data_IF_471402900057
#
_entry.id   IF_471402900057
#
_cell.length_a   1.000
_cell.length_b   1.000
_cell.length_c   1.000
_cell.angle_alpha   90.00
_cell.angle_beta   90.00
_cell.angle_gamma   90.00
#
_symmetry.space_group_name_H-M   'P 1'
#
loop_
_entity.id
_entity.type
_entity.pdbx_description
1 polymer ?
#
# COMPACT_ATOMS: atom_id res chain seq x y z
N UNK A 1 -17.38 0.85 -34.72
CA UNK A 1 -15.73 0.40 -34.40
C UNK A 1 -16.16 -0.14 -32.62
N UNK A 2 -16.08 -1.16 -32.29
CA UNK A 2 -15.84 -1.87 -31.26
C UNK A 2 -15.57 -0.93 -30.21
N UNK A 3 -16.02 -0.55 -28.73
CA UNK A 3 -15.62 0.75 -28.15
C UNK A 3 -14.33 -0.06 -27.02
N UNK A 4 -13.70 0.61 -26.97
CA UNK A 4 -12.78 0.78 -26.18
C UNK A 4 -12.85 -0.03 -24.41
N UNK A 5 -12.45 -1.49 -24.60
CA UNK A 5 -12.50 -2.21 -23.03
C UNK A 5 -12.86 -1.28 -22.31
N UNK A 6 -12.01 -0.19 -22.23
CA UNK A 6 -11.89 0.99 -21.15
C UNK A 6 -13.52 1.97 -20.96
N UNK A 7 -13.98 1.99 -21.92
CA UNK A 7 -15.35 2.61 -22.30
C UNK A 7 -16.58 2.02 -21.35
N UNK A 8 -16.12 0.65 -21.40
CA UNK A 8 -17.01 -0.37 -21.13
C UNK A 8 -16.67 -0.20 -19.39
N UNK A 9 -16.17 -0.16 -18.88
CA UNK A 9 -15.43 -0.02 -17.44
C UNK A 9 -16.08 0.89 -16.83
N UNK A 10 -15.64 2.02 -17.59
CA UNK A 10 -16.20 3.70 -16.86
C UNK A 10 -17.62 3.78 -16.63
N UNK A 11 -18.38 2.87 -18.01
CA UNK A 11 -19.84 2.92 -18.13
C UNK A 11 -20.54 2.18 -16.83
N UNK A 12 -19.78 0.95 -16.89
CA UNK A 12 -19.87 0.03 -15.53
C UNK A 12 -20.09 0.62 -14.31
N UNK A 13 -18.69 1.51 -14.03
CA UNK A 13 -18.46 1.87 -12.66
C UNK A 13 -19.64 3.29 -12.60
N UNK A 14 -19.96 4.19 -13.34
CA UNK A 14 -20.63 4.99 -13.66
C UNK A 14 -22.47 5.27 -13.43
N UNK A 15 -22.76 4.01 -13.95
CA UNK A 15 -24.11 3.13 -14.68
C UNK A 15 -24.35 1.99 -13.94
N UNK A 16 -23.49 0.82 -14.21
CA UNK A 16 -24.24 -0.14 -13.90
C UNK A 16 -24.17 -0.86 -12.39
N UNK A 17 -24.22 -2.17 -12.27
CA UNK A 17 -24.29 -2.43 -10.70
C UNK A 17 -22.87 -2.13 -10.39
N UNK A 18 -23.34 -1.96 -8.99
CA UNK A 18 -22.56 -1.18 -7.62
C UNK A 18 -21.68 -2.63 -7.29
N UNK A 19 -22.67 -3.95 -7.39
CA UNK A 19 -21.57 -4.94 -6.29
C UNK A 19 -20.90 -5.39 -7.40
N UNK A 20 -21.50 -5.57 -8.80
CA UNK A 20 -20.70 -6.54 -9.63
C UNK A 20 -19.09 -5.48 -9.78
N UNK A 21 -19.34 -3.94 -9.81
CA UNK A 21 -18.10 -3.24 -10.28
C UNK A 21 -17.03 -3.07 -8.90
N UNK A 22 -17.53 -3.34 -7.60
CA UNK A 22 -17.13 -3.13 -6.53
C UNK A 22 -15.80 -4.88 -7.12
N UNK A 23 -16.50 -6.11 -6.70
CA UNK A 23 -15.93 -6.77 -7.02
C UNK A 23 -14.85 -7.00 -8.17
N UNK A 24 -15.00 -6.47 -9.25
CA UNK A 24 -14.47 -6.78 -10.56
C UNK A 24 -13.33 -6.01 -10.12
N UNK A 25 -13.42 -5.14 -9.50
CA UNK A 25 -12.09 -3.93 -9.22
C UNK A 25 -11.30 -4.37 -7.79
N UNK A 26 -11.88 -5.21 -6.74
CA UNK A 26 -11.33 -5.48 -5.10
C UNK A 26 -10.24 -6.67 -5.68
N UNK A 27 -11.14 -7.36 -6.20
CA UNK A 27 -10.95 -9.52 -6.31
C UNK A 27 -9.30 -9.45 -7.21
N UNK A 28 -9.06 -8.70 -8.06
CA UNK A 28 -7.97 -8.34 -8.97
C UNK A 28 -6.72 -7.60 -7.55
N UNK A 29 -7.49 -6.80 -6.86
CA UNK A 29 -6.17 -5.85 -6.20
C UNK A 29 -5.48 -6.80 -4.70
N UNK A 30 -7.07 -7.87 -4.37
CA UNK A 30 -6.50 -8.70 -3.61
C UNK A 30 -5.70 -9.99 -3.68
N UNK A 31 -6.16 -10.28 -5.39
CA UNK A 31 -4.93 -11.44 -5.65
C UNK A 31 -3.74 -10.47 -5.51
N UNK A 32 -3.16 -9.56 -6.04
CA UNK A 32 -2.14 -9.09 -6.27
C UNK A 32 -1.09 -8.79 -4.98
N UNK A 33 -2.22 -8.31 -3.67
CA UNK A 33 -1.95 -8.25 -2.63
C UNK A 33 -0.95 -9.77 -1.60
N UNK A 34 -1.80 -10.64 -2.24
CA UNK A 34 -1.66 -11.97 -1.68
C UNK A 34 -0.71 -12.57 -2.18
N UNK A 35 -0.32 -12.22 -3.76
CA UNK A 35 0.94 -12.49 -4.57
C UNK A 35 1.83 -11.82 -4.06
N UNK A 36 1.93 -10.60 -3.65
CA UNK A 36 2.81 -9.27 -3.24
C UNK A 36 3.36 -10.45 -1.69
N UNK A 37 2.72 -10.79 -0.92
CA UNK A 37 2.50 -11.40 0.45
C UNK A 37 3.19 -12.56 -0.02
N UNK A 38 3.54 -13.55 -0.38
CA UNK A 38 3.84 -14.55 -0.82
C UNK A 38 5.14 -14.45 -1.41
N UNK A 39 5.38 -13.31 -2.14
CA UNK A 39 6.75 -13.01 -3.04
C UNK A 39 7.43 -12.75 -1.27
N UNK A 40 7.09 -11.72 -0.68
CA UNK A 40 7.86 -10.75 0.65
C UNK A 40 8.23 -12.42 1.21
N UNK A 41 7.28 -13.41 1.72
CA UNK A 41 7.65 -14.30 2.46
C UNK A 41 8.63 -15.36 1.57
N UNK A 42 8.85 -15.69 0.28
CA UNK A 42 9.74 -16.21 -0.46
C UNK A 42 10.98 -15.46 -0.32
N UNK A 43 11.18 -14.11 -0.84
CA UNK A 43 12.26 -13.05 -0.03
C UNK A 43 12.91 -13.19 0.90
N UNK A 44 12.44 -13.19 1.83
CA UNK A 44 12.72 -13.85 3.41
C UNK A 44 13.19 -14.92 3.70
N UNK A 45 12.36 -15.69 3.26
CA UNK A 45 13.20 -17.47 3.27
C UNK A 45 14.58 -17.74 2.31
N UNK A 46 14.77 -16.97 1.20
CA UNK A 46 16.11 -17.04 0.81
C UNK A 46 16.84 -16.18 1.35
N UNK A 47 16.65 -15.02 1.86
CA UNK A 47 17.68 -14.30 2.81
C UNK A 47 17.86 -14.73 3.74
N UNK A 48 17.26 -15.82 4.41
CA UNK A 48 17.46 -16.17 5.66
C UNK A 48 18.77 -17.05 5.63
N UNK A 49 18.85 -17.90 4.31
CA UNK A 49 20.13 -18.58 4.00
C UNK A 49 21.38 -18.15 4.06
N UNK A 50 21.22 -16.73 3.29
CA UNK A 50 22.59 -16.49 3.32
C UNK A 50 23.40 -15.78 4.43
N UNK A 51 22.86 -15.93 5.19
CA UNK A 51 23.68 -15.77 7.03
C UNK A 51 22.84 -14.31 7.71
N UNK A 52 23.21 -14.38 9.09
CA UNK A 52 22.49 -13.18 9.78
C UNK A 52 22.92 -11.91 9.93
N UNK A 53 24.24 -11.67 9.44
CA UNK A 53 24.89 -10.81 8.94
C UNK A 53 24.07 -9.80 8.13
N UNK A 54 24.25 -10.69 6.62
CA UNK A 54 22.86 -10.13 5.70
C UNK A 54 21.99 -9.46 6.21
N UNK A 55 20.95 -10.52 6.52
CA UNK A 55 20.04 -9.97 7.10
C UNK A 55 19.85 -8.81 8.00
N UNK A 56 20.75 -9.09 9.01
CA UNK A 56 20.79 -7.28 10.08
C UNK A 56 20.59 -6.10 9.02
N UNK A 57 22.04 -6.38 8.24
CA UNK A 57 21.72 -5.32 7.18
C UNK A 57 20.55 -4.82 6.51
N UNK A 58 19.93 -6.14 5.90
CA UNK A 58 18.47 -5.39 5.08
C UNK A 58 17.74 -4.71 6.29
N UNK A 59 17.56 -5.38 7.41
CA UNK A 59 16.49 -5.14 8.09
C UNK A 59 17.27 -3.52 8.87
N UNK A 60 18.46 -3.11 8.90
CA UNK A 60 18.73 -2.01 9.14
C UNK A 60 18.30 -0.76 8.22
N UNK A 61 18.53 -0.76 6.81
CA UNK A 61 17.95 -0.31 5.60
C UNK A 61 16.76 -0.07 5.17
N UNK A 62 16.06 -1.12 4.96
CA UNK A 62 14.78 -1.14 4.74
C UNK A 62 13.60 -0.56 4.88
N UNK A 63 13.60 0.30 6.71
CA UNK A 63 13.29 2.02 6.75
C UNK A 63 12.81 2.73 5.96
N UNK A 64 14.15 3.15 5.67
CA UNK A 64 14.55 4.04 4.78
C UNK A 64 14.14 3.75 3.06
N UNK A 65 14.60 2.70 2.62
CA UNK A 65 14.10 2.55 1.74
C UNK A 65 12.19 2.32 1.50
N UNK A 66 11.34 2.30 2.69
CA UNK A 66 9.87 1.88 2.52
C UNK A 66 10.10 3.81 2.94
N UNK A 67 10.47 4.44 3.18
CA UNK A 67 9.91 6.08 3.43
C UNK A 67 10.09 6.60 1.77
N UNK A 68 10.99 6.48 1.21
CA UNK A 68 11.35 6.46 -0.02
C UNK A 68 9.95 5.90 -1.20
N UNK A 69 9.74 4.76 -1.15
CA UNK A 69 8.53 4.45 -1.81
C UNK A 69 7.38 4.88 -1.11
N UNK A 70 6.83 5.03 -0.14
CA UNK A 70 5.69 6.09 0.27
C UNK A 70 5.56 7.14 -0.20
N UNK A 71 6.83 7.96 -0.51
CA UNK A 71 6.91 8.91 -0.93
C UNK A 71 6.38 9.31 -2.79
N UNK A 72 6.98 8.00 -3.51
CA UNK A 72 6.64 7.95 -4.68
C UNK A 72 4.92 7.07 -4.69
N UNK A 73 4.03 6.21 -3.73
CA UNK A 73 3.25 5.53 -3.64
C UNK A 73 2.19 6.84 -3.56
N UNK A 74 2.73 8.32 -2.71
CA UNK A 74 2.30 9.38 -2.84
C UNK A 74 1.70 10.10 -4.04
N UNK A 75 2.52 10.19 -4.57
CA UNK A 75 3.06 10.77 -5.94
C UNK A 75 1.53 10.40 -6.93
N UNK A 76 1.93 8.68 -7.19
CA UNK A 76 0.94 7.75 -7.93
C UNK A 76 -0.22 7.76 -7.16
N UNK A 77 -0.35 7.69 -6.03
CA UNK A 77 -2.01 8.28 -5.56
C UNK A 77 -2.66 9.62 -5.88
N UNK A 78 -1.93 10.29 -5.87
CA UNK A 78 -2.12 11.56 -6.54
C UNK A 78 -3.07 11.50 -7.91
N UNK A 79 -2.11 10.71 -8.64
CA UNK A 79 -2.41 10.38 -9.81
C UNK A 79 -3.63 9.59 -9.71
N UNK A 80 -3.78 8.37 -9.35
CA UNK A 80 -4.79 7.92 -9.25
C UNK A 80 -6.29 8.27 -8.96
N UNK A 81 -6.42 9.13 -8.11
CA UNK A 81 -6.92 9.85 -7.60
C UNK A 81 -7.80 10.88 -8.97
N UNK A 82 -6.64 11.60 -9.33
CA UNK A 82 -6.88 12.74 -9.95
C UNK A 82 -7.48 12.60 -11.44
N UNK A 83 -7.02 11.60 -12.02
CA UNK A 83 -7.40 10.68 -13.09
C UNK A 83 -8.86 10.27 -13.18
N UNK A 84 -9.10 9.30 -11.99
CA UNK A 84 -10.32 8.99 -11.49
C UNK A 84 -11.29 9.94 -11.51
N UNK A 85 -10.85 11.40 -11.03
CA UNK A 85 -12.51 12.45 -11.48
C UNK A 85 -12.20 13.15 -12.62
N UNK A 86 -10.69 13.01 -13.38
CA UNK A 86 -11.37 13.82 -14.65
C UNK A 86 -12.20 12.54 -15.75
N UNK A 87 -11.80 11.43 -15.71
CA UNK A 87 -12.33 9.92 -16.29
C UNK A 87 -13.64 10.27 -16.00
N UNK A 88 -14.13 10.26 -14.56
CA UNK A 88 -15.62 10.58 -13.66
C UNK A 88 -16.56 11.59 -15.07
N UNK A 89 -15.93 12.85 -15.38
CA UNK A 89 -16.40 14.37 -15.62
C UNK A 89 -16.63 14.22 -17.31
N UNK A 90 -15.69 12.83 -18.09
CA UNK A 90 -15.43 13.00 -19.38
C UNK A 90 -14.61 14.03 -19.97
N UNK A 91 -13.84 14.19 -19.19
CA UNK A 91 -12.58 15.43 -19.83
C UNK A 91 -11.27 14.82 -19.88
N UNK A 92 -11.14 13.48 -20.99
CA UNK A 92 -10.35 12.93 -20.81
C UNK A 92 -8.76 13.32 -21.51
N UNK A 93 -9.37 14.44 -22.16
CA UNK A 93 -7.74 15.35 -22.47
C UNK A 93 -7.15 15.55 -21.29
N UNK A 94 -7.69 16.53 -20.34
CA UNK A 94 -7.33 16.73 -19.29
C UNK A 94 -6.98 15.33 -18.02
N UNK A 95 -7.09 14.23 -17.95
CA UNK A 95 -6.66 13.10 -17.57
C UNK A 95 -5.57 12.78 -18.80
N UNK A 96 -5.17 12.71 -19.67
CA UNK A 96 -4.20 12.42 -20.20
C UNK A 96 -3.17 13.56 -19.90
N UNK A 97 -3.40 14.92 -20.50
CA UNK A 97 -2.48 15.97 -19.08
C UNK A 97 -2.15 15.51 -17.92
N UNK A 98 -3.18 15.05 -16.91
CA UNK A 98 -2.98 14.55 -15.74
C UNK A 98 -1.79 13.71 -15.60
N UNK A 99 -2.11 12.33 -16.66
CA UNK A 99 -1.04 11.42 -16.24
C UNK A 99 0.34 11.65 -17.14
N UNK A 100 0.18 12.71 -17.93
CA UNK A 100 1.88 13.13 -18.69
C UNK A 100 2.71 13.85 -16.81
N UNK A 101 1.75 14.82 -16.51
CA UNK A 101 2.36 15.22 -15.24
C UNK A 101 2.54 14.50 -14.14
N UNK A 102 1.90 13.37 -13.43
CA UNK A 102 2.49 12.31 -13.10
C UNK A 102 3.50 11.88 -13.48
N UNK A 103 3.36 11.28 -14.54
CA UNK A 103 4.54 10.29 -15.21
C UNK A 103 6.20 11.09 -14.95
N UNK A 104 6.34 12.33 -15.20
CA UNK A 104 7.13 13.26 -15.85
C UNK A 104 7.45 13.36 -14.12
N UNK A 105 6.81 14.33 -13.17
CA UNK A 105 6.84 14.25 -11.59
C UNK A 105 7.26 13.06 -10.65
N UNK A 106 6.98 11.28 -11.29
CA UNK A 106 7.25 10.17 -10.66
C UNK A 106 8.63 9.64 -10.94
N UNK A 107 8.97 10.11 -12.52
CA UNK A 107 10.33 9.84 -13.01
C UNK A 107 11.46 10.59 -12.76
N UNK A 108 10.72 11.86 -12.89
CA UNK A 108 12.22 12.80 -12.41
C UNK A 108 12.16 12.53 -10.55
N UNK A 109 11.27 12.51 -9.99
CA UNK A 109 11.64 12.00 -7.96
C UNK A 109 11.88 10.85 -7.78
N UNK A 110 12.09 9.80 -8.85
CA UNK A 110 12.50 8.66 -8.33
C UNK A 110 13.87 8.56 -9.06
N UNK A 111 14.53 9.03 -10.14
CA UNK A 111 15.75 9.58 -10.67
C UNK A 111 16.42 10.18 -9.64
N UNK A 112 15.72 11.53 -9.60
CA UNK A 112 16.39 12.38 -8.28
C UNK A 112 16.68 11.76 -6.97
N UNK A 113 15.57 10.77 -6.13
CA UNK A 113 16.05 9.79 -5.01
C UNK A 113 16.68 9.09 -5.78
N UNK A 114 17.14 8.32 -6.50
CA UNK A 114 18.18 7.03 -6.43
C UNK A 114 19.52 7.88 -6.37
N UNK A 115 19.53 9.40 -7.01
CA UNK A 115 20.89 9.63 -7.36
C UNK A 115 21.46 10.16 -6.01
N UNK A 116 20.85 10.95 -5.12
CA UNK A 116 20.89 11.56 -4.06
C UNK A 116 21.04 10.52 -2.73
N UNK A 117 20.11 9.47 -2.74
CA UNK A 117 20.00 8.14 -1.90
C UNK A 117 21.98 7.02 -2.14
N UNK A 118 21.94 7.30 -3.42
CA UNK A 118 23.17 6.27 -4.12
C UNK A 118 24.39 7.38 -3.52
N UNK A 119 24.82 8.73 -3.50
CA UNK A 119 25.63 9.48 -3.02
C UNK A 119 26.18 9.59 -1.68
N UNK A 120 24.16 9.56 -0.93
CA UNK A 120 24.11 9.90 0.45
C UNK A 120 24.56 8.21 1.40
N UNK A 121 24.36 7.36 0.86
CA UNK A 121 24.39 6.22 1.17
C UNK A 121 25.32 5.36 1.70
N UNK A 122 26.61 6.10 2.06
CA UNK A 122 28.26 5.59 2.51
C UNK A 122 27.77 6.38 4.08
N UNK A 123 27.26 7.64 4.26
CA UNK A 123 27.06 8.27 5.38
C UNK A 123 25.95 7.71 6.31
N UNK A 124 24.87 7.55 5.32
CA UNK A 124 23.21 7.22 5.76
C UNK A 124 23.61 5.54 6.39
N UNK A 125 24.31 5.02 5.92
CA UNK A 125 24.79 3.59 6.27
C UNK A 125 25.54 3.26 7.77
N UNK A 126 26.36 4.45 7.78
CA UNK A 126 27.43 4.54 9.25
C UNK A 126 26.45 4.92 10.08
N UNK A 127 26.07 6.56 9.83
CA UNK A 127 24.91 6.97 10.91
C UNK A 127 23.60 6.01 11.55
N UNK A 128 23.15 4.55 10.41
CA UNK A 128 22.55 3.69 10.85
C UNK A 128 23.00 2.78 12.36
N UNK A 129 24.35 3.24 12.18
CA UNK A 129 25.01 2.05 12.89
C UNK A 129 25.86 0.85 12.45
N UNK A 130 25.91 0.98 11.24
CA UNK A 130 26.66 -0.67 10.30
C UNK A 130 28.02 -0.20 10.93
N UNK A 131 28.13 -1.44 10.87
CA UNK A 131 29.54 -2.00 11.16
C UNK A 131 30.39 -3.00 10.26
N UNK A 132 31.71 -3.13 10.33
CA UNK A 132 32.09 -4.07 9.66
C UNK A 132 31.51 -4.80 8.41
N UNK A 133 31.18 -6.27 8.00
CA UNK A 133 30.58 -6.59 7.57
C UNK A 133 28.83 -5.79 7.04
N UNK A 134 28.81 -5.62 8.42
CA UNK A 134 26.73 -4.92 8.25
C UNK A 134 27.36 -3.79 7.10
N UNK A 135 28.02 -2.83 7.49
CA UNK A 135 28.54 -1.74 6.84
C UNK A 135 28.39 -2.13 5.40
N UNK A 136 29.25 -2.64 4.74
CA UNK A 136 29.69 -3.69 3.59
C UNK A 136 28.39 -4.35 2.64
N UNK A 137 27.92 -4.77 3.85
CA UNK A 137 26.16 -5.77 3.08
C UNK A 137 25.26 -4.31 2.81
N UNK A 138 25.01 -3.95 3.89
CA UNK A 138 24.40 -3.07 3.67
C UNK A 138 24.52 -1.77 2.67
N UNK A 139 25.28 -0.95 2.42
CA UNK A 139 26.56 -0.18 1.75
C UNK A 139 25.96 -1.11 0.09
N UNK A 140 26.22 -1.84 -0.29
CA UNK A 140 25.89 -3.00 -1.46
C UNK A 140 24.65 -2.67 -1.47
N UNK A 141 23.88 -3.07 -0.70
CA UNK A 141 22.19 -3.83 -0.86
C UNK A 141 21.39 -2.02 -1.18
N UNK A 142 21.90 -1.35 -0.41
CA UNK A 142 21.11 -0.09 -0.75
C UNK A 142 21.66 0.41 -2.31
N UNK A 143 22.63 0.44 -2.50
CA UNK A 143 23.14 1.22 -3.61
C UNK A 143 22.79 0.07 -4.49
N UNK A 144 22.28 -1.00 -5.12
CA UNK A 144 21.39 -1.76 -6.15
C UNK A 144 20.06 -1.15 -5.77
N UNK A 145 19.54 -1.52 -4.93
CA UNK A 145 18.01 -1.20 -4.27
C UNK A 145 17.11 0.57 -4.92
N UNK A 146 18.61 1.31 -4.68
CA UNK A 146 18.08 2.54 -5.19
C UNK A 146 17.82 2.93 -6.24
N UNK A 147 18.65 1.89 -7.41
CA UNK A 147 18.25 1.99 -8.85
C UNK A 147 17.26 1.26 -9.28
N UNK A 148 16.53 0.90 -8.51
CA UNK A 148 15.35 -0.18 -8.77
C UNK A 148 14.38 1.03 -8.88
N UNK A 149 14.04 2.16 -8.26
CA UNK A 149 13.08 3.11 -7.57
C UNK A 149 12.65 3.83 -9.10
N UNK A 150 13.33 4.35 -10.16
CA UNK A 150 12.66 4.37 -11.17
C UNK A 150 12.27 3.61 -12.08
N UNK A 151 12.18 1.70 -11.87
CA UNK A 151 11.13 0.89 -12.56
C UNK A 151 10.26 0.58 -11.71
N UNK A 152 10.73 0.96 -10.35
CA UNK A 152 9.24 0.74 -9.59
C UNK A 152 8.37 1.80 -9.92
N UNK A 153 8.54 3.09 -9.50
CA UNK A 153 8.03 4.24 -9.81
C UNK A 153 7.18 4.18 -11.53
N UNK A 154 7.52 3.77 -12.11
CA UNK A 154 7.34 3.07 -13.50
C UNK A 154 6.09 2.30 -13.73
N UNK A 155 6.10 0.80 -12.87
CA UNK A 155 4.74 0.02 -12.72
C UNK A 155 4.02 0.40 -11.53
N UNK A 156 4.44 1.50 -10.46
CA UNK A 156 3.29 1.98 -9.89
C UNK A 156 2.48 2.88 -10.71
N UNK A 157 3.17 4.16 -11.40
CA UNK A 157 2.46 5.14 -12.55
C UNK A 157 1.57 4.43 -13.50
N UNK A 158 2.05 2.75 -14.15
CA UNK A 158 1.16 2.16 -14.72
C UNK A 158 0.12 1.46 -14.18
N UNK A 159 -0.07 1.02 -12.43
CA UNK A 159 -0.91 0.82 -11.86
C UNK A 159 -2.11 1.48 -11.49
N UNK A 160 -1.50 3.01 -11.06
CA UNK A 160 -2.40 4.22 -10.59
C UNK A 160 -3.30 4.78 -12.13
N UNK A 161 -2.41 4.28 -13.37
CA UNK A 161 -3.48 4.98 -14.71
C UNK A 161 -4.69 3.51 -15.04
N UNK A 162 -4.17 2.59 -14.48
CA UNK A 162 -4.86 1.32 -15.24
C UNK A 162 -6.25 1.20 -14.34
N UNK A 163 -5.88 1.42 -12.92
CA UNK A 163 -6.96 1.69 -11.82
C UNK A 163 -7.87 2.36 -11.85
N UNK A 164 -7.15 3.67 -12.24
CA UNK A 164 -8.10 5.09 -12.20
C UNK A 164 -9.12 4.77 -13.47
N UNK A 165 -8.65 3.65 -14.45
CA UNK A 165 -9.68 3.66 -15.43
C UNK A 165 -10.92 2.59 -15.26
N UNK A 166 -10.84 2.04 -14.07
CA UNK A 166 -11.05 0.62 -13.76
C UNK A 166 -10.71 -0.50 -14.23
N UNK A 167 -9.54 -0.69 -14.54
CA UNK A 167 -8.92 -2.25 -15.30
C UNK A 167 -7.64 -2.53 -13.82
N UNK A 168 -8.02 -3.68 -12.76
CA UNK A 168 -7.00 -4.07 -11.88
C UNK A 168 -6.51 -4.69 -12.51
N UNK A 169 -6.81 -5.69 -13.30
CA UNK A 169 -5.90 -7.44 -13.80
C UNK A 169 -5.08 -6.76 -14.34
N UNK A 170 -4.48 -5.94 -15.44
CA UNK A 170 -3.55 -5.65 -16.20
C UNK A 170 -2.39 -5.59 -15.18
N UNK A 171 -2.69 -4.22 -13.92
CA UNK A 171 -1.49 -4.22 -12.78
C UNK A 171 -1.18 -5.54 -12.47
N UNK A 172 -2.30 -6.10 -11.76
CA UNK A 172 -1.88 -7.66 -11.43
C UNK A 172 -1.16 -8.59 -12.09
N UNK A 173 -1.80 -8.88 -13.37
CA UNK A 173 -0.83 -9.79 -14.28
C UNK A 173 0.51 -9.19 -14.40
N UNK A 174 0.23 -7.96 -14.41
CA UNK A 174 2.18 -7.21 -14.70
C UNK A 174 3.50 -7.44 -13.41
N UNK A 175 2.53 -7.22 -12.12
CA UNK A 175 2.96 -7.71 -10.87
C UNK A 175 3.28 -8.95 -10.90
N UNK A 176 2.02 -10.18 -11.09
CA UNK A 176 2.49 -11.12 -10.55
C UNK A 176 3.63 -11.64 -11.90
N UNK A 177 3.58 -11.20 -12.91
CA UNK A 177 5.11 -11.39 -13.85
C UNK A 177 6.17 -11.43 -13.09
N UNK A 178 6.56 -9.84 -12.60
CA UNK A 178 7.50 -9.50 -12.06
C UNK A 178 7.90 -10.63 -11.07
N UNK A 179 6.40 -11.03 -10.03
CA UNK A 179 7.27 -11.76 -8.71
C UNK A 179 7.54 -12.75 -9.54
N UNK A 180 6.97 -14.07 -10.77
CA UNK A 180 7.72 -14.96 -10.82
C UNK A 180 9.19 -14.95 -11.53
N UNK A 181 9.29 -13.85 -12.18
CA UNK A 181 10.63 -13.29 -12.13
C UNK A 181 12.09 -13.76 -11.56
N UNK A 182 11.46 -12.64 -10.09
CA UNK A 182 12.24 -13.07 -9.16
C UNK A 182 11.88 -14.53 -8.09
N UNK A 183 11.52 -15.11 -8.54
CA UNK A 183 11.29 -16.49 -7.94
C UNK A 183 12.38 -17.36 -8.30
N UNK A 184 12.66 -16.96 -9.72
CA UNK A 184 13.58 -17.66 -10.42
C UNK A 184 14.78 -17.21 -10.30
N UNK A 185 15.10 -15.89 -10.40
CA UNK A 185 16.42 -15.02 -10.04
C UNK A 185 16.82 -15.44 -8.83
N UNK A 186 16.04 -15.47 -7.92
CA UNK A 186 16.29 -15.30 -6.21
C UNK A 186 17.39 -16.80 -6.09
N UNK A 187 16.90 -17.52 -6.18
CA UNK A 187 17.39 -18.91 -5.92
C UNK A 187 18.81 -18.89 -6.81
N UNK A 188 18.77 -18.77 -8.41
CA UNK A 188 20.05 -18.71 -8.89
C UNK A 188 20.96 -17.57 -8.72
N UNK A 189 20.71 -16.31 -8.11
CA UNK A 189 21.65 -15.29 -7.91
C UNK A 189 22.40 -15.89 -6.32
N UNK A 190 21.02 -16.50 -5.74
CA UNK A 190 21.83 -16.63 -4.04
C UNK A 190 22.47 -18.31 -4.27
N UNK A 191 21.82 -19.13 -4.42
CA UNK A 191 22.67 -20.28 -4.44
C UNK A 191 23.54 -21.16 -5.45
N UNK A 192 23.08 -20.72 -6.88
CA UNK A 192 23.83 -21.05 -7.78
C UNK A 192 25.12 -20.46 -8.00
N UNK A 193 24.87 -18.43 -7.92
CA UNK A 193 26.01 -17.80 -8.49
C UNK A 193 26.80 -17.32 -7.40
N UNK A 194 25.56 -17.29 -5.96
CA UNK A 194 26.64 -17.26 -4.82
C UNK A 194 27.08 -15.98 -4.47
N UNK A 195 26.34 -14.72 -5.10
CA UNK A 195 26.73 -13.24 -5.03
C UNK A 195 26.11 -12.80 -3.62
N UNK A 196 25.73 -13.27 -2.86
CA UNK A 196 24.94 -12.83 -1.35
C UNK A 196 23.48 -12.03 -1.44
N UNK A 197 23.89 -10.54 -0.64
CA UNK A 197 22.90 -9.86 -0.41
C UNK A 197 22.71 -9.05 -1.53
N UNK A 198 23.86 -9.00 -2.26
CA UNK A 198 24.30 -8.02 -3.90
C UNK A 198 23.30 -9.18 -4.64
N UNK A 199 23.28 -10.08 -4.79
CA UNK A 199 22.81 -11.06 -5.93
C UNK A 199 20.88 -11.30 -5.51
N UNK A 200 20.77 -10.72 -4.20
CA UNK A 200 19.22 -10.71 -4.07
C UNK A 200 18.85 -9.37 -4.31
N UNK A 201 19.38 -8.13 -4.55
CA UNK A 201 19.36 -6.84 -4.75
C UNK A 201 19.07 -6.99 -6.60
N UNK A 202 19.97 -7.75 -6.79
CA UNK A 202 20.14 -7.53 -8.70
C UNK A 202 18.77 -8.22 -8.95
N UNK A 203 18.41 -9.29 -8.17
CA UNK A 203 17.27 -10.25 -8.73
C UNK A 203 15.67 -9.47 -8.46
N UNK A 204 15.57 -8.54 -7.62
CA UNK A 204 14.87 -7.89 -7.18
C UNK A 204 14.92 -6.58 -8.64
N UNK A 205 16.02 -5.92 -8.95
CA UNK A 205 16.18 -5.07 -10.16
C UNK A 205 15.75 -5.57 -11.52
N UNK A 206 16.25 -6.71 -11.25
CA UNK A 206 16.44 -7.43 -12.55
C UNK A 206 14.69 -7.85 -13.17
N UNK A 207 14.38 -8.08 -12.32
CA UNK A 207 12.85 -8.23 -12.37
C UNK A 207 11.75 -7.29 -13.04
N UNK A 208 12.07 -6.53 -12.31
CA UNK A 208 11.45 -4.99 -12.38
C UNK A 208 11.87 -4.39 -13.87
N UNK A 209 12.72 -4.76 -14.53
CA UNK A 209 12.95 -4.13 -15.52
C UNK A 209 12.03 -4.29 -17.06
N UNK A 210 11.90 -5.36 -17.02
CA UNK A 210 11.08 -6.04 -18.08
C UNK A 210 9.44 -5.44 -17.90
N UNK A 211 9.09 -5.73 -16.46
CA UNK A 211 7.88 -4.92 -16.14
C UNK A 211 7.68 -3.59 -16.30
N UNK A 212 8.74 -2.61 -16.27
CA UNK A 212 9.33 -1.31 -16.22
C UNK A 212 8.75 -1.03 -17.87
N UNK A 213 9.22 -1.66 -18.54
CA UNK A 213 9.83 -1.52 -20.42
C UNK A 213 8.34 -1.84 -20.54
N UNK A 214 7.32 -3.02 -20.18
CA UNK A 214 6.32 -3.89 -20.42
C UNK A 214 4.96 -2.16 -20.01
N UNK A 215 5.22 -1.50 -18.99
CA UNK A 215 4.32 -0.89 -18.78
C UNK A 215 4.38 0.46 -19.68
N UNK A 216 5.85 1.05 -19.76
CA UNK A 216 5.59 2.32 -20.53
C UNK A 216 5.48 1.67 -22.42
N UNK A 217 5.59 0.70 -22.58
CA UNK A 217 5.04 0.07 -24.17
C UNK A 217 3.43 0.48 -23.85
N UNK A 218 2.62 -0.25 -22.96
CA UNK A 218 1.23 0.24 -22.97
C UNK A 218 1.20 0.96 -22.59
N UNK A 219 1.29 2.23 -22.29
CA UNK A 219 1.04 3.50 -21.64
C UNK A 219 1.16 4.25 -22.88
N UNK A 220 2.24 3.80 -23.61
CA UNK A 220 2.52 4.63 -24.34
C UNK A 220 1.88 4.54 -26.30
N UNK A 221 1.19 3.18 -26.26
CA UNK A 221 0.59 2.87 -27.12
C UNK A 221 -0.45 3.38 -27.83
N UNK A 222 -0.73 3.60 -29.34
CA UNK A 222 -1.43 3.99 -29.52
C UNK A 222 -2.66 3.52 -29.56
N UNK A 223 -4.05 4.17 -29.18
CA UNK A 223 -5.81 3.45 -28.91
C UNK A 223 -5.81 3.49 -27.18
N UNK A 224 -5.23 3.61 -26.45
CA UNK A 224 -5.45 4.01 -25.34
C UNK A 224 -6.43 5.10 -25.35
N UNK A 225 -7.66 5.12 -23.78
CA UNK A 225 -8.00 5.96 -23.45
C UNK A 225 -6.74 6.75 -22.71
N UNK A 226 -6.26 6.85 -21.63
CA UNK A 226 -5.08 7.54 -21.42
C UNK A 226 -3.76 7.22 -21.78
N UNK A 227 -3.33 7.94 -22.60
CA UNK A 227 -2.34 7.82 -23.50
C UNK A 227 -0.80 8.38 -22.77
N UNK A 228 0.35 8.54 -22.48
CA UNK A 228 1.40 9.36 -22.22
C UNK A 228 2.20 9.78 -23.61
N UNK A 229 1.67 10.55 -23.94
CA UNK A 229 2.43 11.46 -24.89
C UNK A 229 2.99 12.93 -24.49
N UNK A 230 4.17 12.66 -24.59
CA UNK A 230 4.82 14.17 -24.74
C UNK A 230 5.23 15.06 -25.59
N UNK A 231 4.16 14.83 -26.54
CA UNK A 231 4.27 15.73 -27.55
C UNK A 231 3.28 16.65 -27.73
N UNK A 232 3.67 17.96 -27.92
CA UNK A 232 2.61 19.45 -27.40
C UNK A 232 2.77 19.78 -25.63
N UNK A 233 3.48 18.61 -25.27
CA UNK A 233 3.63 18.69 -23.73
C UNK A 233 3.54 20.09 -23.04
N UNK A 234 2.17 20.77 -22.09
CA UNK A 234 2.71 22.01 -21.58
C UNK A 234 2.85 21.71 -20.04
N UNK A 235 3.90 22.18 -19.28
CA UNK A 235 3.68 22.57 -17.98
C UNK A 235 2.78 23.29 -17.01
N UNK A 236 1.60 22.41 -16.31
CA UNK A 236 1.14 23.26 -15.73
C UNK A 236 1.35 23.27 -14.43
N UNK A 237 1.35 24.42 -13.66
CA UNK A 237 1.92 24.93 -12.60
C UNK A 237 0.48 24.44 -11.61
N UNK A 238 -0.94 24.43 -12.08
CA UNK A 238 -1.77 23.90 -11.04
C UNK A 238 -2.16 22.48 -10.64
N UNK A 239 -1.65 21.92 -12.09
CA UNK A 239 -2.29 20.32 -11.72
C UNK A 239 -0.77 19.98 -11.34
N UNK A 240 0.77 20.63 -10.84
CA UNK A 240 1.52 20.04 -10.41
C UNK A 240 1.21 20.35 -8.65
N UNK A 241 0.67 21.57 -8.40
CA UNK A 241 -0.39 21.56 -7.01
C UNK A 241 -1.27 20.80 -6.41
N UNK A 242 -2.14 20.82 -7.46
CA UNK A 242 -2.51 19.57 -7.63
C UNK A 242 -2.16 18.03 -6.59
N UNK A 243 -1.44 17.73 -7.84
CA UNK A 243 -0.40 16.56 -7.23
C UNK A 243 0.30 16.49 -5.61
N UNK A 244 0.77 17.72 -5.49
CA UNK A 244 1.49 17.75 -4.29
C UNK A 244 0.40 17.66 -2.83
N UNK A 245 -0.18 18.59 -3.49
CA UNK A 245 -1.98 18.78 -2.47
C UNK A 245 -2.16 17.46 -1.52
N UNK A 246 -2.35 16.31 -2.98
CA UNK A 246 -2.86 14.68 -2.57
C UNK A 246 -1.80 13.99 -2.75
N UNK A 247 -0.71 13.69 -2.95
CA UNK A 247 0.46 13.59 -2.74
C UNK A 247 0.77 13.20 -1.58
N UNK A 248 1.24 14.54 -1.14
CA UNK A 248 2.12 14.40 -0.12
C UNK A 248 1.37 14.43 0.93
N UNK A 249 0.24 14.55 1.34
CA UNK A 249 -0.35 14.30 3.14
C UNK A 249 -0.22 12.83 3.04
N UNK A 250 -0.76 11.82 1.55
CA UNK A 250 -0.39 10.24 1.16
C UNK A 250 0.85 9.77 1.56
N UNK A 251 2.02 9.99 1.39
CA UNK A 251 3.34 9.82 1.79
C UNK A 251 3.49 10.18 3.20
N UNK A 252 3.44 11.16 3.61
CA UNK A 252 3.46 11.47 5.23
C UNK A 252 2.76 10.45 5.85
N UNK A 253 1.56 10.16 5.44
CA UNK A 253 0.80 9.37 6.21
C UNK A 253 1.52 7.54 6.03
N UNK A 254 1.75 7.18 5.31
CA UNK A 254 2.65 6.03 4.56
C UNK A 254 3.96 6.14 5.55
N UNK A 255 4.43 7.02 5.48
CA UNK A 255 6.09 7.37 6.38
C UNK A 255 5.84 7.08 7.77
N UNK A 256 4.60 8.31 8.08
CA UNK A 256 4.38 7.91 9.77
C UNK A 256 4.24 6.43 10.07
N UNK A 257 3.04 5.70 9.36
CA UNK A 257 2.96 4.47 10.04
C UNK A 257 4.01 3.42 10.22
N UNK A 258 5.11 3.66 9.29
CA UNK A 258 6.21 2.92 9.14
C UNK A 258 7.24 3.19 10.11
N UNK A 259 6.95 4.56 10.48
CA UNK A 259 8.24 5.01 11.94
C UNK A 259 7.42 4.62 13.24
N UNK A 260 6.01 4.27 12.84
CA UNK A 260 5.29 4.38 14.31
C UNK A 260 4.96 2.57 14.05
N UNK A 261 5.07 1.75 13.33
CA UNK A 261 5.07 0.13 13.58
C UNK A 261 7.10 -0.26 13.98
N UNK A 262 7.80 0.72 13.63
CA UNK A 262 9.41 0.82 14.34
C UNK A 262 9.37 0.63 15.53
N UNK A 263 8.73 2.31 16.38
CA UNK A 263 8.12 2.39 17.66
C UNK A 263 7.33 1.03 18.15
N UNK A 264 6.56 0.52 17.91
CA UNK A 264 5.71 -1.02 18.65
C UNK A 264 6.61 -1.84 18.65
N UNK A 265 7.29 -2.21 17.39
CA UNK A 265 8.49 -3.37 17.45
C UNK A 265 9.52 -3.13 18.60
N UNK A 266 9.48 -1.47 18.93
CA UNK A 266 10.83 -1.61 19.84
C UNK A 266 10.18 -1.75 21.49
N UNK A 267 8.96 -1.39 21.67
CA UNK A 267 8.14 -1.55 22.72
C UNK A 267 7.91 -3.49 23.22
N UNK A 268 7.65 -3.63 21.90
CA UNK A 268 7.50 -5.11 21.97
C UNK A 268 8.76 -6.32 22.73
N UNK A 269 9.58 -5.60 21.71
CA UNK A 269 11.04 -6.09 21.95
C UNK A 269 11.25 -6.17 23.80
N UNK A 270 10.60 -4.71 24.48
CA UNK A 270 11.06 -4.78 25.61
C UNK A 270 10.58 -6.02 27.01
N UNK A 271 9.66 -6.40 25.90
CA UNK A 271 8.91 -7.68 26.65
C UNK A 271 9.95 -8.96 26.58
N UNK A 272 10.81 -9.18 25.67
CA UNK A 272 11.35 -9.68 25.30
C UNK A 272 11.33 -10.90 23.95
N UNK A 273 12.39 -11.65 23.51
CA UNK A 273 12.76 -12.35 21.57
C UNK A 273 10.82 -12.74 21.78
N UNK A 274 10.42 -14.03 23.09
CA UNK A 274 9.17 -14.73 22.91
C UNK A 274 7.90 -13.61 22.31
N UNK A 275 7.38 -12.33 23.40
CA UNK A 275 6.58 -11.41 22.59
C UNK A 275 6.93 -10.91 21.57
N UNK A 276 8.21 -10.53 20.87
CA UNK A 276 8.51 -9.98 19.40
C UNK A 276 7.98 -11.09 18.27
N UNK A 277 8.58 -12.70 19.26
CA UNK A 277 8.11 -13.70 17.78
C UNK A 277 6.86 -13.82 17.79
N UNK A 278 5.78 -13.65 18.77
CA UNK A 278 4.66 -13.73 18.81
C UNK A 278 3.56 -12.57 17.99
N UNK A 279 4.38 -11.12 18.15
CA UNK A 279 3.61 -9.95 17.34
C UNK A 279 4.49 -10.38 15.99
N UNK A 280 5.55 -10.64 15.14
CA UNK A 280 5.69 -10.97 14.28
C UNK A 280 4.57 -11.86 13.38
N UNK A 281 4.71 -13.07 14.20
CA UNK A 281 3.48 -14.13 13.64
C UNK A 281 2.42 -13.44 13.40
N UNK A 282 2.32 -13.21 14.31
CA UNK A 282 0.46 -12.50 14.33
C UNK A 282 -0.13 -11.32 13.56
N UNK A 283 1.00 -10.27 13.17
CA UNK A 283 0.91 -9.75 12.26
C UNK A 283 1.22 -9.62 10.48
N UNK A 284 1.72 -10.98 10.24
CA UNK A 284 1.89 -11.48 9.36
C UNK A 284 0.43 -12.45 8.90
N UNK A 285 0.10 -12.82 9.93
CA UNK A 285 -1.26 -13.97 9.72
C UNK A 285 -2.55 -12.55 9.25
N UNK A 286 -2.45 -12.00 10.22
CA UNK A 286 -3.45 -10.52 10.36
C UNK A 286 -3.62 -10.18 9.00
N UNK A 287 -2.26 -9.95 8.17
CA UNK A 287 -1.94 -8.45 7.09
C UNK A 287 -2.76 -9.56 5.98
N UNK A 288 -2.82 -11.01 6.11
CA UNK A 288 -3.50 -12.01 5.23
C UNK A 288 -5.01 -11.78 5.29
N UNK A 289 -5.10 -11.77 6.78
CA UNK A 289 -6.53 -11.79 7.15
C UNK A 289 -7.39 -10.20 6.54
N UNK A 290 -6.53 -9.25 6.86
CA UNK A 290 -7.08 -8.12 6.44
C UNK A 290 -7.13 -7.65 4.91
N UNK A 291 -6.37 -8.22 4.10
CA UNK A 291 -6.30 -8.14 2.51
C UNK A 291 -7.27 -7.76 1.71
N UNK A 292 -8.67 -8.29 2.30
CA UNK A 292 -10.13 -7.89 1.90
C UNK A 292 -10.48 -6.76 1.87
N UNK A 293 -10.70 -6.13 2.83
CA UNK A 293 -10.80 -4.45 3.31
C UNK A 293 -9.64 -3.67 2.50
N UNK A 294 -8.17 -3.95 2.40
CA UNK A 294 -7.10 -3.24 1.50
C UNK A 294 -7.78 -3.30 0.18
N UNK A 295 -8.73 -4.39 -0.46
CA UNK A 295 -8.68 -4.52 -1.47
C UNK A 295 -10.39 -3.61 -1.73
N UNK A 296 -11.42 -3.95 -1.33
CA UNK A 296 -12.24 -3.08 -1.13
C UNK A 296 -12.05 -1.54 -1.01
N UNK A 297 -11.23 -1.04 -0.48
CA UNK A 297 -10.94 0.18 0.34
C UNK A 297 -10.55 1.07 -1.49
N UNK A 298 -9.12 -0.04 -2.28
CA UNK A 298 -8.91 0.59 -3.13
C UNK A 298 -10.10 0.64 -4.52
N UNK A 299 -10.86 -0.08 -4.51
CA UNK A 299 -12.04 -0.20 -5.53
C UNK A 299 -12.57 0.89 -5.28
N UNK A 300 -13.14 1.15 -4.37
CA UNK A 300 -14.07 2.65 -3.66
C UNK A 300 -13.30 3.91 -4.06
N UNK A 301 -11.88 3.78 -3.74
CA UNK A 301 -11.12 5.10 -4.08
C UNK A 301 -11.38 5.32 -5.62
N UNK A 302 -11.18 4.66 -6.41
CA UNK A 302 -11.78 4.68 -7.86
C UNK A 302 -12.88 5.01 -7.94
N UNK A 303 -14.24 4.35 -7.71
CA UNK A 303 -15.40 4.49 -7.85
C UNK A 303 -15.92 5.49 -7.21
N UNK A 304 -15.52 6.29 -6.27
CA UNK A 304 -15.92 7.71 -5.62
C UNK A 304 -15.24 8.35 -6.21
N UNK A 305 -14.23 8.38 -7.20
CA UNK A 305 -13.57 9.27 -7.64
C UNK A 305 -13.84 9.80 -9.18
N UNK A 306 -14.35 8.47 -9.80
CA UNK A 306 -15.40 8.43 -11.02
C UNK A 306 -16.33 9.21 -10.63
N UNK A 307 -17.33 8.90 -9.93
CA UNK A 307 -18.70 9.24 -9.28
C UNK A 307 -18.49 10.46 -9.28
N UNK A 308 -17.47 11.06 -8.23
CA UNK A 308 -17.53 12.38 -8.00
C UNK A 308 -16.75 13.45 -9.45
N UNK A 309 -15.93 12.86 -9.83
CA UNK A 309 -16.00 13.56 -10.90
C UNK A 309 -17.24 13.56 -11.90
N UNK A 310 -18.03 13.16 -12.21
CA UNK A 310 -19.16 12.92 -12.79
C UNK A 310 -20.64 13.14 -12.05
N UNK A 311 -20.56 13.87 -10.49
CA UNK A 311 -21.18 15.00 -9.80
C UNK A 311 -21.93 14.02 -9.61
N UNK A 312 -22.29 12.79 -9.84
CA UNK A 312 -23.16 11.57 -9.22
C UNK A 312 -22.68 11.08 -7.77
N UNK A 313 -22.99 12.18 -7.02
CA UNK A 313 -22.22 11.94 -5.49
C UNK A 313 -23.37 10.83 -4.86
N UNK A 314 -24.55 11.19 -5.10
CA UNK A 314 -25.82 9.62 -4.41
C UNK A 314 -25.30 8.24 -5.24
N UNK A 315 -24.76 8.20 -5.96
CA UNK A 315 -23.94 7.01 -6.37
C UNK A 315 -22.77 6.51 -5.65
N UNK A 316 -21.87 7.05 -5.45
CA UNK A 316 -20.51 7.61 -4.89
C UNK A 316 -21.05 6.65 -3.29
N UNK A 317 -21.86 7.85 -2.82
CA UNK A 317 -22.56 7.55 -1.49
C UNK A 317 -23.02 6.34 -1.12
N UNK A 318 -23.93 5.44 -2.06
CA UNK A 318 -24.44 4.08 -2.33
C UNK A 318 -23.54 3.19 -2.50
N UNK A 319 -22.45 3.15 -3.61
CA UNK A 319 -21.30 2.42 -3.54
C UNK A 319 -20.50 2.50 -2.24
N UNK A 320 -20.34 3.71 -1.33
CA UNK A 320 -19.73 3.09 -0.20
C UNK A 320 -20.58 2.31 0.62
N UNK A 321 -21.68 2.45 1.47
CA UNK A 321 -22.29 2.04 2.05
C UNK A 321 -22.07 0.59 1.25
N UNK A 322 -22.81 0.02 0.32
CA UNK A 322 -22.76 -1.63 -0.53
C UNK A 322 -20.98 -2.23 -0.22
N UNK A 323 -20.03 -1.64 -0.54
CA UNK A 323 -18.86 -1.95 -0.33
C UNK A 323 -18.31 -1.94 1.02
N UNK A 324 -19.18 -0.91 2.03
CA UNK A 324 -18.83 -1.27 3.67
C UNK A 324 -19.24 -2.66 4.66
N UNK A 325 -20.88 -2.65 3.77
CA UNK A 325 -21.60 -3.81 4.00
C UNK A 325 -20.75 -5.10 3.72
N UNK A 326 -20.73 -5.18 2.76
CA UNK A 326 -19.73 -6.32 2.17
C UNK A 326 -18.31 -6.80 2.51
N UNK A 327 -17.51 -5.50 3.01
CA UNK A 327 -16.32 -5.84 3.83
C UNK A 327 -16.12 -5.82 5.10
N UNK A 328 -17.67 -5.41 5.98
CA UNK A 328 -18.00 -5.60 7.33
C UNK A 328 -18.29 -6.90 7.55
N UNK A 329 -19.24 -7.82 7.05
CA UNK A 329 -19.98 -8.48 6.89
C UNK A 329 -18.95 -9.89 6.44
N UNK A 330 -17.67 -9.44 5.72
CA UNK A 330 -16.97 -10.50 5.32
C UNK A 330 -15.90 -10.84 6.46
N UNK A 331 -15.39 -9.63 7.08
CA UNK A 331 -14.15 -9.95 7.86
C UNK A 331 -14.82 -10.15 9.11
N UNK A 332 -16.21 -9.71 9.44
CA UNK A 332 -17.11 -10.29 10.40
C UNK A 332 -17.30 -11.72 10.74
N UNK A 333 -17.48 -12.28 9.43
CA UNK A 333 -17.54 -13.81 9.27
C UNK A 333 -16.69 -14.68 9.38
N UNK A 334 -15.20 -14.23 9.44
CA UNK A 334 -14.13 -14.86 8.72
C UNK A 334 -13.41 -14.75 10.23
N UNK A 335 -13.54 -13.38 10.86
CA UNK A 335 -12.91 -12.88 12.30
C UNK A 335 -13.34 -13.53 13.35
N UNK A 336 -15.13 -13.71 13.59
CA UNK A 336 -15.29 -14.80 13.88
C UNK A 336 -15.19 -15.99 14.39
N UNK A 337 -15.02 -16.86 13.30
CA UNK A 337 -14.33 -17.98 12.99
C UNK A 337 -12.72 -18.28 13.32
N UNK A 338 -11.91 -17.35 12.84
CA UNK A 338 -10.60 -17.19 13.04
C UNK A 338 -10.20 -17.16 14.39
N UNK A 339 -10.95 -16.17 15.23
CA UNK A 339 -11.14 -15.34 16.50
C UNK A 339 -10.94 -16.89 17.57
N UNK A 340 -11.65 -17.96 16.65
CA UNK A 340 -11.70 -19.27 17.55
C UNK A 340 -10.11 -19.64 18.24
N UNK A 341 -10.22 -19.89 19.35
CA UNK A 341 -8.75 -19.98 19.84
C UNK A 341 -8.21 -21.41 19.62
N UNK A 342 -8.51 -22.26 18.96
CA UNK A 342 -8.43 -23.61 17.90
C UNK A 342 -7.81 -23.34 16.99
N UNK A 343 -8.88 -22.66 16.12
CA UNK A 343 -8.35 -21.93 14.99
C UNK A 343 -7.22 -21.24 14.97
N UNK A 344 -7.16 -20.20 15.59
CA UNK A 344 -5.89 -19.39 16.02
C UNK A 344 -4.74 -20.05 16.20
N UNK A 345 -4.77 -20.72 16.96
CA UNK A 345 -3.93 -21.42 17.58
C UNK A 345 -2.75 -22.53 16.11
N UNK A 346 -3.92 -22.82 15.58
CA UNK A 346 -3.67 -23.88 14.24
C UNK A 346 -2.67 -23.09 13.25
N UNK A 347 -3.50 -21.93 13.21
CA UNK A 347 -2.68 -21.19 11.89
C UNK A 347 -1.36 -20.44 12.93
N UNK A 348 -1.34 -20.41 14.11
CA UNK A 348 -0.15 -20.01 14.56
C UNK A 348 1.26 -21.09 13.99
N UNK A 349 0.61 -22.04 14.83
CA UNK A 349 1.47 -23.84 14.43
C UNK A 349 2.14 -23.72 13.12
N UNK A 350 1.60 -23.35 12.27
CA UNK A 350 1.70 -23.49 10.72
C UNK A 350 3.04 -22.47 10.83
N UNK A 351 3.74 -21.36 11.48
CA UNK A 351 4.41 -20.58 11.58
C UNK A 351 5.04 -20.62 12.83
N UNK A 352 5.27 -21.05 13.64
CA UNK A 352 6.41 -21.56 14.85
C UNK A 352 5.86 -23.00 15.40
N UNK A 353 6.78 -23.57 15.83
CA UNK A 353 6.95 -24.57 16.74
C UNK A 353 7.38 -24.38 18.09
N UNK A 354 8.02 -23.03 18.41
CA UNK A 354 8.15 -22.81 19.60
C UNK A 354 7.00 -22.43 20.25
N UNK A 355 6.81 -23.85 21.62
CA UNK A 355 5.67 -23.75 22.70
C UNK A 355 5.61 -22.55 23.61
N UNK A 356 6.27 -21.75 23.71
CA UNK A 356 6.32 -20.90 24.40
C UNK A 356 5.71 -19.13 23.46
N UNK A 357 6.14 -19.53 21.88
CA UNK A 357 5.55 -18.56 21.10
C UNK A 357 4.41 -18.34 20.92
N UNK A 358 3.36 -19.73 20.91
CA UNK A 358 2.18 -20.05 20.06
C UNK A 358 1.43 -19.67 21.12
N UNK A 359 1.22 -19.81 22.44
CA UNK A 359 0.15 -19.17 23.13
C UNK A 359 0.08 -17.81 23.17
N UNK A 360 1.10 -16.85 22.96
CA UNK A 360 1.03 -15.77 23.14
C UNK A 360 0.70 -14.98 21.68
N UNK A 361 1.49 -15.59 20.55
CA UNK A 361 0.89 -15.64 19.22
C UNK A 361 -0.91 -15.80 18.56
N UNK A 362 -1.26 -16.95 19.60
CA UNK A 362 -2.66 -17.18 19.25
C UNK A 362 -3.64 -16.30 20.33
N UNK A 363 -3.21 -16.16 21.36
CA UNK A 363 -3.77 -14.26 22.19
C UNK A 363 -3.85 -13.78 21.29
N UNK A 364 -3.06 -13.20 20.70
CA UNK A 364 -3.20 -11.92 19.60
C UNK A 364 -3.74 -12.03 18.87
N UNK A 365 -3.40 -13.78 18.42
CA UNK A 365 -4.06 -12.98 16.18
C UNK A 365 -5.62 -13.72 16.57
N UNK A 366 -5.96 -14.28 18.06
CA UNK A 366 -7.81 -14.16 18.18
C UNK A 366 -8.31 -13.25 18.55
N UNK A 367 -7.59 -12.51 18.98
CA UNK A 367 -7.54 -10.69 19.47
C UNK A 367 -8.04 -10.07 18.48
N UNK A 368 -6.80 -10.00 17.68
CA UNK A 368 -6.88 -9.23 16.41
C UNK A 368 -8.05 -10.20 15.23
N UNK A 369 -8.23 -10.79 15.14
CA UNK A 369 -8.93 -11.65 14.56
C UNK A 369 -10.91 -11.12 14.74
N UNK A 370 -10.93 -11.14 16.11
CA UNK A 370 -12.23 -10.64 16.11
C UNK A 370 -12.88 -9.59 15.86
N UNK A 371 -11.78 -8.46 16.45
CA UNK A 371 -11.78 -6.83 16.10
C UNK A 371 -11.77 -6.78 14.50
N UNK A 372 -11.12 -7.78 13.60
CA UNK A 372 -10.63 -7.34 11.82
C UNK A 372 -11.83 -6.36 11.26
N UNK A 373 -13.60 -6.21 11.83
CA UNK A 373 -14.23 -6.56 10.98
C UNK A 373 -13.98 -4.33 11.12
N UNK A 374 -13.26 -4.14 12.18
CA UNK A 374 -13.05 -2.79 12.10
C UNK A 374 -11.89 -2.31 10.72
N UNK A 375 -11.85 -3.13 10.23
CA UNK A 375 -10.42 -2.97 9.59
C UNK A 375 -11.33 -2.96 8.01
N UNK A 376 -12.32 -3.10 7.90
CA UNK A 376 -13.80 -2.69 6.93
C UNK A 376 -13.93 -1.24 7.12
N UNK A 377 -14.51 -0.81 8.25
CA UNK A 377 -14.76 0.83 8.40
C UNK A 377 -13.45 1.43 8.12
N UNK A 378 -12.64 1.16 8.46
CA UNK A 378 -11.21 2.30 8.48
C UNK A 378 -10.83 1.87 6.83
N UNK A 379 -10.55 0.85 6.43
CA UNK A 379 -9.86 0.93 4.98
C UNK A 379 -10.97 1.44 3.76
N UNK A 380 -12.46 0.66 4.08
CA UNK A 380 -13.56 1.52 2.80
C UNK A 380 -13.65 3.16 3.20
N UNK A 381 -13.53 3.55 4.61
CA UNK A 381 -13.82 5.02 4.30
C UNK A 381 -12.67 5.77 4.10
N UNK A 382 -11.38 5.33 4.55
CA UNK A 382 -10.09 6.00 4.10
C UNK A 382 -10.54 6.10 2.11
N UNK A 383 -10.77 4.36 1.55
CA UNK A 383 -10.85 4.70 0.14
C UNK A 383 -11.94 5.72 -0.35
N UNK A 384 -12.40 6.13 0.56
CA UNK A 384 -13.41 7.42 0.23
C UNK A 384 -13.06 8.57 0.33
N UNK A 385 -12.06 8.92 1.52
CA UNK A 385 -11.81 9.80 1.21
C UNK A 385 -10.48 10.13 0.59
N UNK A 386 -9.91 9.27 -0.09
CA UNK A 386 -8.95 8.96 -0.67
C UNK A 386 -9.58 9.57 -2.38
N UNK A 387 -10.27 8.47 -2.58
CA UNK A 387 -10.78 8.83 -4.27
C UNK A 387 -11.67 10.03 -4.35
N UNK A 388 -12.31 10.62 -2.81
CA UNK A 388 -12.60 12.00 -3.12
C UNK A 388 -11.71 13.40 -2.65
N UNK A 389 -10.31 12.89 -2.92
CA UNK A 389 -9.39 14.14 -2.89
C UNK A 389 -8.74 14.70 -1.50
N UNK A 390 -9.59 13.87 -0.22
CA UNK A 390 -9.57 14.42 0.72
C UNK A 390 -8.19 13.89 1.82
N UNK A 391 -7.26 13.69 0.89
CA UNK A 391 -5.98 12.62 1.37
C UNK A 391 -5.15 13.56 3.13
N UNK A 392 -5.37 14.69 3.14
CA UNK A 392 -5.01 15.59 4.38
C UNK A 392 -5.88 14.64 5.32
N UNK A 393 -6.92 14.32 5.73
CA UNK A 393 -7.75 13.68 6.41
C UNK A 393 -7.28 12.12 7.03
N UNK A 394 -7.05 11.65 5.57
CA UNK A 394 -6.50 10.20 5.88
C UNK A 394 -4.88 10.59 6.82
N UNK A 395 -4.24 11.31 6.32
CA UNK A 395 -2.61 11.24 6.92
C UNK A 395 -3.12 11.71 8.19
N UNK A 396 -3.93 12.73 8.24
CA UNK A 396 -4.16 12.96 9.68
C UNK A 396 -4.83 12.11 11.24
N UNK A 397 -5.08 11.13 10.58
CA UNK A 397 -6.21 10.04 11.18
C UNK A 397 -5.04 8.96 11.06
N UNK A 398 -4.30 8.54 10.24
CA UNK A 398 -2.88 7.62 10.27
C UNK A 398 -1.76 8.06 11.20
N UNK A 399 -1.17 9.27 11.28
CA UNK A 399 -0.76 9.62 12.24
C UNK A 399 -0.95 9.80 13.73
N UNK A 400 -2.38 10.11 13.54
CA UNK A 400 -3.17 10.07 15.50
C UNK A 400 -2.91 8.71 15.84
N UNK A 401 -3.56 7.80 14.84
CA UNK A 401 -3.65 6.23 15.26
C UNK A 401 -2.43 6.00 15.98
N UNK A 402 -1.03 5.94 15.34
CA UNK A 402 0.20 5.49 15.77
C UNK A 402 0.19 6.00 17.03
N UNK A 403 0.63 7.40 16.90
CA UNK A 403 1.30 8.60 17.47
C UNK A 403 0.40 8.75 18.69
N UNK A 404 -1.00 8.72 18.78
CA UNK A 404 -1.44 9.69 19.78
C UNK A 404 -2.28 8.18 20.27
N UNK A 405 -3.06 7.39 19.77
CA UNK A 405 -4.07 6.63 20.53
C UNK A 405 -3.37 5.26 20.46
N UNK A 406 -2.30 4.82 19.71
CA UNK A 406 -1.68 3.29 20.15
C UNK A 406 -0.23 3.84 20.97
N UNK A 407 -0.16 4.35 21.09
CA UNK A 407 1.18 5.26 22.24
C UNK A 407 0.44 5.20 23.37
N UNK A 408 -0.69 5.59 23.70
CA UNK A 408 -1.62 6.85 24.76
C UNK A 408 -1.76 5.37 25.29
N UNK A 409 -2.70 4.31 24.65
CA UNK A 409 -3.37 3.06 24.89
C UNK A 409 -2.46 1.92 25.32
N UNK A 410 -0.93 1.75 24.37
CA UNK A 410 0.21 1.38 25.17
C UNK A 410 0.54 1.14 26.30
N UNK A 411 1.21 2.73 26.77
CA UNK A 411 1.12 3.56 28.49
C UNK A 411 0.05 3.23 29.34
N UNK A 412 -1.07 3.79 28.73
CA UNK A 412 -2.32 2.95 30.12
C UNK A 412 -2.41 2.11 29.97
N UNK A 413 -2.34 0.48 29.17
CA UNK A 413 -2.69 -0.46 29.42
C UNK A 413 -1.22 -1.10 30.23
N UNK A 414 -0.16 -0.67 29.94
CA UNK A 414 0.98 -1.34 30.54
C UNK A 414 1.23 -0.45 31.97
N UNK A 415 1.20 1.02 32.26
CA UNK A 415 1.57 1.42 33.56
C UNK A 415 0.51 1.77 34.45
N UNK A 416 -0.95 2.12 34.26
CA UNK A 416 -2.05 1.78 34.77
C UNK A 416 -2.47 0.42 34.94
N UNK A 417 -2.96 -0.35 33.98
CA UNK A 417 -3.86 -1.40 34.11
C UNK A 417 -2.86 -3.13 34.49
N UNK A 418 -1.32 -2.58 34.40
CA UNK A 418 -0.47 -3.65 34.56
C UNK A 418 -0.61 -4.90 33.43
N UNK A 419 -1.28 -4.14 32.33
CA UNK A 419 -1.07 -5.93 31.68
C UNK A 419 -0.07 -6.58 31.30
N UNK A 420 1.09 -6.14 31.13
CA UNK A 420 1.95 -6.94 30.83
C UNK A 420 2.27 -6.91 28.88
N UNK A 421 2.43 -7.83 28.30
CA UNK A 421 2.52 -7.92 27.04
C UNK A 421 1.30 -7.76 26.17
N UNK A 422 0.33 -8.03 27.17
CA UNK A 422 -1.26 -8.22 26.28
C UNK A 422 -1.45 -6.33 26.33
N UNK A 423 -0.76 -5.48 26.73
CA UNK A 423 -1.06 -4.28 26.53
C UNK A 423 -0.90 -3.75 25.26
N UNK A 424 0.31 -4.96 24.49
CA UNK A 424 0.44 -4.45 23.32
C UNK A 424 -0.52 -4.30 22.24
N UNK A 425 -1.10 -5.86 22.29
CA UNK A 425 -2.60 -6.32 21.87
C UNK A 425 -3.09 -5.60 21.48
N UNK A 426 -3.97 -4.77 23.04
CA UNK A 426 -4.99 -3.54 23.22
C UNK A 426 -5.06 -3.05 22.51
N UNK A 427 -3.37 -2.04 22.76
CA UNK A 427 -3.18 -1.17 21.96
C UNK A 427 -3.15 -1.24 20.63
N UNK A 428 -2.89 -1.85 19.27
CA UNK A 428 -3.36 -2.10 18.40
C UNK A 428 -4.44 -2.24 18.22
N UNK A 429 -5.65 -3.08 18.90
CA UNK A 429 -6.75 -3.08 18.39
C UNK A 429 -7.59 -1.71 18.98
N UNK A 430 -7.42 -1.43 20.09
CA UNK A 430 -8.10 0.14 20.21
C UNK A 430 -7.87 1.05 19.72
N UNK A 431 -6.20 1.46 18.89
CA UNK A 431 -5.76 2.10 17.99
C UNK A 431 -6.90 2.09 16.88
N UNK A 432 -7.42 0.97 16.43
CA UNK A 432 -7.55 0.75 14.85
C UNK A 432 -8.82 0.95 15.05
N UNK A 433 -9.52 0.48 15.88
CA UNK A 433 -11.01 0.54 16.45
C UNK A 433 -11.22 1.95 16.38
N UNK A 434 -10.43 3.05 16.94
CA UNK A 434 -10.82 4.63 17.36
C UNK A 434 -10.51 5.47 16.08
N UNK A 435 -9.42 4.61 14.97
CA UNK A 435 -9.34 5.76 13.63
C UNK A 435 -10.80 5.21 13.02
N UNK A 436 -10.88 3.57 13.37
CA UNK A 436 -11.99 3.57 12.56
C UNK A 436 -12.96 4.22 12.39
N UNK A 437 -13.80 4.65 13.67
CA UNK A 437 -15.01 5.14 14.31
C UNK A 437 -14.64 7.15 14.07
N UNK A 438 -13.24 7.20 14.23
CA UNK A 438 -13.26 8.52 13.70
C UNK A 438 -13.72 8.73 12.21
N UNK A 439 -12.97 8.05 11.43
CA UNK A 439 -12.83 8.00 9.61
C UNK A 439 -14.81 8.00 10.30
N UNK A 440 -15.20 6.71 10.36
CA UNK A 440 -16.91 6.56 10.02
C UNK A 440 -17.53 7.84 10.44
N UNK A 441 -16.85 8.53 11.98
CA UNK A 441 -17.85 10.21 11.93
C UNK A 441 -17.19 11.41 11.05
N UNK A 442 -15.92 11.19 10.48
CA UNK A 442 -15.95 12.16 9.74
C UNK A 442 -16.65 12.09 8.12
N UNK A 443 -17.45 10.81 7.85
CA UNK A 443 -18.13 10.41 7.10
C UNK A 443 -19.23 11.11 7.01
N UNK A 444 -19.84 11.12 8.28
CA UNK A 444 -21.28 12.16 8.19
C UNK A 444 -21.45 13.73 8.36
N UNK A 445 -20.17 14.33 8.23
CA UNK A 445 -19.68 15.75 7.98
C UNK A 445 -19.96 15.90 6.46
N UNK A 446 -19.93 15.02 5.68
CA UNK A 446 -20.14 14.94 4.39
C UNK A 446 -19.08 16.12 3.63
N UNK A 447 -18.02 16.23 4.06
CA UNK A 447 -16.77 17.10 3.34
C UNK A 447 -16.06 16.39 1.88
N UNK A 448 -16.51 14.76 1.91
CA UNK A 448 -15.59 14.27 1.12
C UNK A 448 -17.15 14.16 0.06
N UNK A 449 -18.08 15.11 -0.15
CA UNK A 449 -18.68 15.43 -1.57
C UNK A 449 -18.45 16.60 -2.17
N UNK A 450 -17.14 17.09 -1.86
CA UNK A 450 -16.85 18.18 -2.59
C UNK A 450 -15.83 17.64 -2.77
N UNK A 451 -15.84 18.28 -4.46
CA UNK A 451 -14.81 18.07 -5.90
C UNK A 451 -13.45 18.52 -5.00
N UNK A 452 -12.53 17.72 -5.05
CA UNK A 452 -11.16 18.56 -5.24
C UNK A 452 -10.40 19.32 -6.55
N UNK A 453 -11.09 18.61 -8.19
CA UNK A 453 -10.69 19.61 -9.13
C UNK A 453 -11.23 20.26 -9.63
N UNK A 454 -11.26 21.33 -10.08
CA UNK A 454 -12.00 22.30 -10.39
C UNK A 454 -12.58 21.95 -11.25
N UNK A 455 -13.70 21.36 -12.12
CA UNK A 455 -14.08 21.42 -13.46
C UNK A 455 -14.87 22.49 -13.84
N UNK A 456 -13.96 23.26 -15.22
CA UNK A 456 -14.55 24.10 -16.06
C UNK A 456 -15.58 23.22 -16.85
N UNK A 457 -16.69 23.95 -15.79
CA UNK A 457 -17.91 23.48 -17.16
C UNK A 457 -17.65 24.67 -18.27
N UNK A 458 -17.23 23.59 -19.31
CA UNK A 458 -17.19 23.99 -20.65
C UNK A 458 -18.92 24.57 -21.03
N UNK A 459 -19.31 25.73 -20.89
CA UNK A 459 -20.66 26.42 -21.18
C UNK A 459 -20.64 25.20 -22.56
N UNK A 460 -21.59 24.81 -23.70
CA UNK A 460 -21.78 23.71 -24.27
C UNK A 460 -23.29 24.17 -25.06
#
# INVERSE_FOLDING_TARGET
>A
MAKPISEDKRNMILNGNLFHAILMLAIPVMINSFIQSMYNLTDTFWLGRIGTENQSAITLVSPFQNILINFGNGITTAGAILISQYLGAREDKQANSMANHICLTSLAFSVLCALICWLVSPGLVKWLGAEGNIYIYGLTYIRIVVLDLPFLFTINLFTSVKQSQGDTVKPMLLNMFGVVINLILDPLFLMVFKWGIGGAALATLIAKIPCAVIALIVLTRPGQLIRIDFRGFKFDKSKMGSIVKIGLPTAIGGSTMQLGFLLMTKNVNAYGFIATSAYGIGNKINSIITMPANGIGSAISTIVGQNIGAGQKDRADKAYHYALRMGALFLLFFGLILSRRFISQAMVTFFSTDERVIPLATDFLSLMAFWCWSNAFYNVTQGLFQGSGHTMITMIVDASRIWIFRLLTLWVCANVFNMGVASVWYAVVISNGTSAAILYGLYWTGIWKKSTIKIEKTEG
#
